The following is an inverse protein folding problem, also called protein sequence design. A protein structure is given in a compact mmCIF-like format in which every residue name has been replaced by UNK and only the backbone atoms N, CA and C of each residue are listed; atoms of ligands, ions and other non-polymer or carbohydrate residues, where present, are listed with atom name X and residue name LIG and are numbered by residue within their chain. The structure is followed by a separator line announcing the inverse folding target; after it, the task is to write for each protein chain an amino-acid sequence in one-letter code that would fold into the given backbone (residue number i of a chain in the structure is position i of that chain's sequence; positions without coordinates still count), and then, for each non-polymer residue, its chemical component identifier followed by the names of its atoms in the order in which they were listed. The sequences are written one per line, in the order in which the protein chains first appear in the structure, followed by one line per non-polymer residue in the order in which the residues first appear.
data_IF_376965657801
#
_entry.id   IF_376965657801
#
_cell.length_a   1.000
_cell.length_b   1.000
_cell.length_c   1.000
_cell.angle_alpha   90.00
_cell.angle_beta   90.00
_cell.angle_gamma   90.00
#
_symmetry.space_group_name_H-M   'P 1'
#
loop_
_entity.id
_entity.type
_entity.pdbx_description
1 polymer ?
#
# COMPACT_ATOMS: atom_id res chain seq x y z
N UNK A 1 -8.89 -88.64 8.51
CA UNK A 1 -7.66 -88.60 9.01
C UNK A 1 -6.35 -87.71 8.31
N UNK A 2 -6.05 -86.75 8.91
CA UNK A 2 -5.04 -86.08 8.42
C UNK A 2 -4.78 -85.17 7.35
N UNK A 3 -4.45 -84.33 7.01
CA UNK A 3 -3.52 -83.19 6.38
C UNK A 3 -3.94 -81.68 6.41
N UNK A 4 -3.62 -81.12 6.95
CA UNK A 4 -2.80 -79.58 6.63
C UNK A 4 -3.90 -78.91 6.14
N UNK A 5 -4.31 -77.46 6.79
CA UNK A 5 -3.72 -76.66 7.76
C UNK A 5 -2.51 -75.51 7.46
N UNK A 6 -2.67 -74.85 7.05
CA UNK A 6 -1.55 -73.16 6.57
C UNK A 6 -0.89 -73.36 5.51
N UNK A 7 -1.77 -72.04 4.67
CA UNK A 7 -0.85 -70.98 4.20
C UNK A 7 -1.71 -69.87 4.70
N UNK A 8 -1.21 -68.96 5.35
CA UNK A 8 -1.51 -67.39 5.68
C UNK A 8 -0.58 -66.70 4.91
N UNK A 9 -1.41 -65.70 4.77
CA UNK A 9 -0.45 -64.29 4.43
C UNK A 9 -0.62 -64.65 2.63
N UNK A 10 -1.55 -63.95 1.98
CA UNK A 10 -1.34 -62.47 1.04
C UNK A 10 -2.75 -61.91 0.55
N UNK A 11 -2.19 -60.71 0.93
CA UNK A 11 -3.04 -59.36 0.41
C UNK A 11 -4.34 -59.30 0.87
N UNK A 12 -4.47 -58.17 2.27
CA UNK A 12 -5.00 -57.22 2.49
C UNK A 12 -5.16 -56.55 1.52
N UNK A 13 -6.39 -56.56 1.09
CA UNK A 13 -6.23 -54.93 -0.24
C UNK A 13 -7.65 -54.80 -0.58
N UNK A 14 -8.84 -54.56 0.17
CA UNK A 14 -10.00 -53.61 0.19
C UNK A 14 -9.80 -52.36 1.30
N UNK A 15 -8.80 -51.89 1.65
CA UNK A 15 -9.22 -50.58 2.34
C UNK A 15 -9.58 -49.44 2.00
N UNK A 16 -11.07 -49.06 1.87
CA UNK A 16 -11.26 -47.60 1.76
C UNK A 16 -10.35 -46.77 1.16
N UNK A 17 -10.25 -45.97 -0.24
CA UNK A 17 -9.76 -45.05 -0.23
C UNK A 17 -10.88 -44.29 -0.39
N UNK A 18 -11.46 -43.55 0.21
CA UNK A 18 -12.35 -41.89 0.65
C UNK A 18 -10.80 -41.10 -0.02
N UNK A 19 -10.70 -40.15 -1.20
CA UNK A 19 -9.92 -40.05 -1.67
C UNK A 19 -10.50 -38.58 -1.24
N UNK A 20 -9.91 -38.07 -0.15
CA UNK A 20 -10.23 -36.82 0.28
C UNK A 20 -10.42 -35.63 -0.88
N UNK A 21 -10.93 -34.93 -1.15
CA UNK A 21 -11.14 -33.64 -1.84
C UNK A 21 -10.17 -33.14 -0.95
N UNK A 22 -9.21 -32.42 -1.24
CA UNK A 22 -8.20 -31.54 -0.81
C UNK A 22 -9.29 -30.01 -1.01
N UNK A 23 -10.28 -29.76 0.32
CA UNK A 23 -10.75 -28.94 0.61
C UNK A 23 -9.87 -27.63 0.70
N UNK A 24 -9.11 -27.34 -0.36
CA UNK A 24 -7.87 -26.02 -0.03
C UNK A 24 -8.85 -24.84 1.04
N UNK A 25 -7.98 -25.11 2.35
CA UNK A 25 -8.82 -23.84 3.10
C UNK A 25 -8.36 -22.85 2.26
N UNK A 26 -9.89 -22.41 2.28
CA UNK A 26 -10.36 -21.06 1.67
C UNK A 26 -9.91 -19.86 2.77
N UNK A 27 -8.13 -19.09 2.66
CA UNK A 27 -7.56 -18.34 2.85
C UNK A 27 -8.47 -17.32 2.97
N UNK A 28 -8.68 -16.80 3.98
CA UNK A 28 -9.89 -15.55 4.01
C UNK A 28 -9.16 -14.30 3.08
N UNK A 29 -7.71 -14.48 3.01
CA UNK A 29 -7.02 -13.08 1.98
C UNK A 29 -6.76 -13.17 0.57
N UNK A 30 -7.58 -14.08 0.32
CA UNK A 30 -7.55 -14.85 -1.22
C UNK A 30 -8.58 -14.41 -1.72
N UNK A 31 -8.73 -13.64 -2.70
CA UNK A 31 -9.80 -13.38 -3.64
C UNK A 31 -9.45 -13.97 -4.75
N UNK A 32 -10.55 -15.13 -4.96
CA UNK A 32 -10.83 -15.11 -7.11
C UNK A 32 -11.63 -14.63 -7.69
N UNK A 33 -10.92 -14.16 -8.05
CA UNK A 33 -11.32 -13.30 -9.39
C UNK A 33 -10.60 -13.89 -10.81
N UNK A 34 -11.63 -13.91 -11.89
CA UNK A 34 -11.51 -14.99 -12.89
C UNK A 34 -9.97 -16.23 -13.06
N UNK A 35 -10.47 -17.05 -11.85
CA UNK A 35 -9.72 -18.17 -11.80
C UNK A 35 -8.15 -17.72 -11.67
N UNK A 36 -7.91 -16.56 -10.99
CA UNK A 36 -6.70 -16.40 -10.46
C UNK A 36 -6.29 -15.73 -9.17
N UNK A 37 -5.78 -16.28 -7.72
CA UNK A 37 -6.16 -16.09 -7.08
C UNK A 37 -4.70 -15.21 -6.83
N UNK A 38 -5.29 -13.60 -6.54
CA UNK A 38 -4.74 -12.68 -5.78
C UNK A 38 -4.79 -12.48 -4.40
N UNK A 39 -3.62 -12.01 -3.84
CA UNK A 39 -3.12 -11.64 -2.57
C UNK A 39 -4.32 -10.58 -2.37
N UNK A 40 -4.89 -9.95 -1.24
CA UNK A 40 -6.12 -9.11 -0.88
C UNK A 40 -5.14 -7.95 -0.74
N UNK A 41 -5.14 -6.95 -1.42
CA UNK A 41 -4.60 -5.79 -1.00
C UNK A 41 -5.31 -5.27 -0.11
N UNK A 42 -4.64 -4.53 0.88
CA UNK A 42 -5.29 -3.80 2.23
C UNK A 42 -5.80 -2.25 1.69
N UNK A 43 -7.42 -2.94 2.17
CA UNK A 43 -8.05 -1.58 1.52
C UNK A 43 -8.10 -0.11 2.75
N UNK A 44 -7.10 0.75 2.48
CA UNK A 44 -7.67 1.67 3.73
C UNK A 44 -8.76 2.10 3.89
N UNK A 45 -9.03 1.78 5.43
CA UNK A 45 -10.83 2.28 5.50
C UNK A 45 -11.16 3.53 4.87
N UNK A 46 -12.45 3.49 4.30
CA UNK A 46 -13.80 4.49 3.80
C UNK A 46 -13.69 4.77 5.35
N UNK A 47 -13.46 6.83 4.81
CA UNK A 47 -14.37 7.42 5.55
C UNK A 47 -15.91 7.38 5.91
N UNK A 48 -16.14 7.39 6.85
CA UNK A 48 -17.74 7.33 7.45
C UNK A 48 -18.57 8.10 7.05
N UNK A 49 -17.67 9.50 6.15
CA UNK A 49 -18.46 10.65 5.62
C UNK A 49 -17.22 11.08 4.69
N UNK A 50 -18.08 11.61 3.88
CA UNK A 50 -17.29 12.45 3.27
C UNK A 50 -16.62 13.79 4.04
N UNK A 51 -15.28 14.08 3.53
CA UNK A 51 -14.68 14.86 4.31
C UNK A 51 -13.31 15.61 3.18
N UNK A 52 -13.51 16.88 3.46
CA UNK A 52 -12.77 18.07 2.56
C UNK A 52 -12.46 18.70 4.00
N UNK A 53 -10.61 18.49 4.05
CA UNK A 53 -9.59 19.08 5.05
C UNK A 53 -9.13 20.38 4.24
N UNK A 54 -8.95 21.50 4.26
CA UNK A 54 -8.16 22.79 4.25
C UNK A 54 -7.11 23.00 5.65
N UNK A 55 -5.61 22.96 5.12
CA UNK A 55 -4.66 23.63 6.16
C UNK A 55 -3.60 24.40 5.24
N UNK A 56 -3.59 25.22 5.71
CA UNK A 56 -2.15 26.38 5.62
C UNK A 56 -0.57 25.45 6.08
N UNK A 57 0.22 25.40 5.44
CA UNK A 57 1.54 25.19 5.16
C UNK A 57 2.22 26.48 5.76
N UNK A 58 3.12 26.34 6.79
CA UNK A 58 4.09 27.29 6.79
C UNK A 58 5.29 27.12 6.66
N UNK A 59 5.87 25.72 6.23
CA UNK A 59 6.97 25.84 5.98
C UNK A 59 7.61 24.13 5.36
N UNK A 60 8.37 23.58 4.97
CA UNK A 60 9.39 22.22 5.23
C UNK A 60 10.23 22.01 6.33
N UNK A 61 9.66 21.54 7.07
CA UNK A 61 10.49 21.03 8.23
C UNK A 61 11.62 19.57 7.94
N UNK A 62 11.90 18.85 6.96
CA UNK A 62 12.79 18.41 6.24
C UNK A 62 12.43 17.15 5.34
N UNK A 63 13.60 16.64 4.57
CA UNK A 63 13.45 16.20 3.59
C UNK A 63 14.49 15.13 3.33
N UNK A 64 13.62 13.60 3.76
CA UNK A 64 14.40 12.17 3.14
C UNK A 64 14.42 11.88 2.18
N UNK A 65 15.49 11.02 1.69
CA UNK A 65 15.66 10.28 0.46
C UNK A 65 15.73 8.74 0.92
N UNK A 66 14.85 7.74 0.47
CA UNK A 66 15.24 6.11 0.15
C UNK A 66 15.21 6.06 -1.03
N UNK A 67 16.14 5.08 -0.51
CA UNK A 67 16.44 3.83 -2.27
C UNK A 67 15.74 2.62 -1.65
N UNK A 68 14.98 1.62 -2.40
CA UNK A 68 14.72 0.44 -1.90
C UNK A 68 14.89 -0.57 -3.22
N UNK A 69 14.86 -1.56 -2.78
CA UNK A 69 15.07 -2.74 -4.25
C UNK A 69 14.19 -3.76 -3.39
N UNK A 70 13.86 -5.30 -4.42
CA UNK A 70 13.13 -6.19 -3.91
C UNK A 70 14.46 -7.29 -4.29
N UNK A 71 14.85 -8.23 -4.00
CA UNK A 71 15.06 -9.51 -4.39
C UNK A 71 14.74 -10.96 -4.01
N UNK A 72 13.24 -10.67 -4.53
CA UNK A 72 12.94 -11.98 -4.93
C UNK A 72 13.25 -13.26 -5.82
N UNK A 73 14.40 -13.25 -6.58
CA UNK A 73 14.90 -13.96 -7.77
C UNK A 73 13.77 -13.60 -9.35
N UNK A 74 12.90 -12.93 -9.03
CA UNK A 74 12.43 -12.56 -10.80
C UNK A 74 12.76 -11.62 -11.06
N UNK A 75 12.47 -11.37 -12.74
CA UNK A 75 12.97 -10.54 -13.55
C UNK A 75 12.80 -9.44 -13.26
N UNK A 76 12.10 -8.87 -11.99
CA UNK A 76 12.06 -7.46 -11.22
C UNK A 76 12.73 -7.23 -10.33
N UNK A 77 13.10 -8.37 -9.99
CA UNK A 77 14.66 -8.31 -8.82
C UNK A 77 15.69 -7.22 -9.59
N UNK A 78 16.16 -6.37 -8.24
CA UNK A 78 17.31 -5.38 -8.19
C UNK A 78 16.59 -4.47 -8.98
N UNK A 79 15.36 -3.88 -9.17
CA UNK A 79 14.91 -2.79 -9.75
C UNK A 79 15.08 -1.94 -8.39
N UNK A 80 15.35 -0.75 -8.76
CA UNK A 80 15.69 0.19 -7.44
C UNK A 80 14.62 1.17 -7.40
N UNK A 81 13.80 1.57 -6.35
CA UNK A 81 12.80 2.63 -6.50
C UNK A 81 13.83 3.61 -5.24
N UNK A 82 13.16 4.96 -5.72
CA UNK A 82 13.36 5.92 -5.29
C UNK A 82 12.20 5.91 -4.53
N UNK A 83 12.44 6.65 -3.43
CA UNK A 83 11.04 7.66 -2.60
C UNK A 83 11.92 9.47 -2.12
N UNK A 84 11.22 10.18 -2.10
CA UNK A 84 11.46 10.93 -1.51
C UNK A 84 10.26 12.10 -0.41
N UNK A 85 10.45 11.83 1.05
CA UNK A 85 9.67 12.51 1.65
C UNK A 85 9.93 14.07 1.78
N UNK A 86 8.81 14.87 1.72
CA UNK A 86 8.97 16.37 2.41
C UNK A 86 8.08 16.12 3.14
N UNK A 87 8.39 16.61 4.82
CA UNK A 87 7.84 16.94 5.56
C UNK A 87 7.52 17.92 5.69
N UNK A 88 6.29 18.67 6.04
CA UNK A 88 5.40 19.92 5.90
C UNK A 88 5.26 20.55 7.58
N UNK A 89 5.54 21.62 7.78
CA UNK A 89 5.36 22.61 8.80
C UNK A 89 3.98 22.99 8.86
N UNK A 90 2.75 22.86 9.44
CA UNK A 90 1.52 22.79 9.26
C UNK A 90 1.06 24.14 9.99
N UNK A 91 0.71 25.36 9.56
CA UNK A 91 0.56 26.96 10.36
C UNK A 91 -0.64 26.55 11.51
N UNK A 92 -1.19 25.43 11.53
CA UNK A 92 -2.28 25.13 12.66
C UNK A 92 -1.77 23.61 13.01
N UNK A 93 -1.71 23.74 14.89
CA UNK A 93 -1.52 22.44 15.20
C UNK A 93 -2.48 21.06 14.66
N UNK A 94 -3.51 21.46 14.89
CA UNK A 94 -5.04 20.92 14.86
C UNK A 94 -5.18 20.27 13.61
N UNK A 95 -3.78 20.39 12.17
CA UNK A 95 -3.69 20.05 10.91
C UNK A 95 -2.88 18.23 11.20
N UNK A 96 -2.45 18.41 12.22
CA UNK A 96 -1.43 16.98 12.32
C UNK A 96 -0.47 17.20 11.37
N UNK A 97 0.37 15.96 11.34
CA UNK A 97 1.53 15.99 10.53
C UNK A 97 1.32 15.77 8.50
N UNK A 98 1.71 16.62 7.99
CA UNK A 98 1.40 16.24 6.90
C UNK A 98 2.39 16.08 5.77
N UNK A 99 3.12 15.25 4.76
CA UNK A 99 4.20 14.75 4.39
C UNK A 99 3.43 14.81 2.44
N UNK A 100 4.42 15.11 2.03
CA UNK A 100 4.36 14.95 0.08
C UNK A 100 5.36 13.95 -0.06
N UNK A 101 4.76 12.34 -0.26
CA UNK A 101 5.92 11.31 -0.89
C UNK A 101 5.93 11.18 -1.97
N UNK A 102 7.11 11.66 -3.02
CA UNK A 102 7.20 11.48 -4.49
C UNK A 102 8.15 9.81 -4.65
N UNK A 103 7.37 9.55 -5.38
CA UNK A 103 8.02 8.09 -5.75
C UNK A 103 8.12 7.69 -6.92
N UNK A 104 9.14 7.08 -7.46
CA UNK A 104 9.37 6.51 -8.93
C UNK A 104 8.29 5.06 -9.12
N UNK A 105 8.33 4.82 -10.09
CA UNK A 105 7.42 3.86 -10.70
C UNK A 105 7.63 2.36 -10.79
N UNK A 106 8.83 1.99 -9.61
CA UNK A 106 8.80 1.18 -8.69
C UNK A 106 8.41 0.82 -7.81
N UNK A 107 7.57 1.53 -7.15
CA UNK A 107 6.74 1.99 -6.00
C UNK A 107 5.27 1.48 -6.27
N UNK A 108 4.51 0.64 -6.08
CA UNK A 108 3.01 0.21 -5.98
C UNK A 108 2.78 1.23 -5.00
N UNK A 109 2.17 2.63 -5.15
CA UNK A 109 1.33 3.40 -4.29
C UNK A 109 -0.14 2.92 -4.67
N UNK A 110 -1.33 2.44 -4.07
CA UNK A 110 -2.42 2.45 -4.45
C UNK A 110 -3.23 4.05 -4.24
N UNK A 111 -2.79 4.88 -3.39
CA UNK A 111 -3.93 5.69 -2.99
C UNK A 111 -2.92 7.15 -3.32
N UNK A 112 -3.91 8.06 -3.76
CA UNK A 112 -3.27 9.90 -3.74
C UNK A 112 -3.07 10.15 -2.84
N UNK A 113 -3.48 9.83 -1.46
CA UNK A 113 -3.90 10.05 -0.07
C UNK A 113 -3.85 8.80 1.10
N UNK A 114 -2.98 8.96 1.64
CA UNK A 114 -3.34 7.78 2.93
C UNK A 114 -3.03 9.01 4.61
N UNK A 115 -4.14 8.10 5.44
CA UNK A 115 -3.44 8.67 6.87
C UNK A 115 -3.22 7.48 7.62
N UNK A 116 -1.86 7.17 7.93
CA UNK A 116 -1.43 6.10 9.01
C UNK A 116 -0.60 6.96 9.90
N UNK A 117 -1.15 6.27 11.84
CA UNK A 117 -0.39 6.74 12.50
C UNK A 117 -0.29 8.05 12.59
N UNK A 118 -1.64 9.02 12.39
CA UNK A 118 -1.46 10.63 12.63
C UNK A 118 -0.99 11.07 11.38
N UNK A 119 -0.40 10.72 10.69
CA UNK A 119 0.40 11.54 9.32
C UNK A 119 -0.58 10.83 8.09
N UNK A 120 -0.52 12.21 7.07
CA UNK A 120 -1.29 12.41 5.90
C UNK A 120 -0.41 12.76 5.16
N UNK A 121 -0.15 11.61 4.32
CA UNK A 121 0.71 11.34 2.98
C UNK A 121 -0.03 11.66 2.08
N UNK A 122 0.21 12.70 0.75
CA UNK A 122 -0.14 12.85 -0.61
C UNK A 122 1.43 12.58 -1.46
N UNK A 123 0.84 11.75 -2.27
CA UNK A 123 1.39 11.02 -3.04
C UNK A 123 1.72 11.75 -4.57
N UNK A 124 3.17 11.62 -4.72
CA UNK A 124 3.01 12.07 -6.57
C UNK A 124 4.15 11.42 -7.03
N UNK A 125 3.92 11.19 -8.01
CA UNK A 125 5.31 10.98 -9.27
C UNK A 125 6.36 11.62 -8.71
N UNK A 126 7.85 11.00 -8.54
CA UNK A 126 8.60 11.87 -8.27
C UNK A 126 9.54 12.47 -9.53
N UNK A 127 8.85 12.31 -11.00
CA UNK A 127 9.10 13.85 -11.98
C UNK A 127 8.64 14.94 -11.46
N UNK A 128 7.72 15.41 -10.44
CA UNK A 128 7.25 16.54 -10.46
C UNK A 128 7.95 17.29 -9.24
N UNK A 129 8.75 16.11 -8.25
CA UNK A 129 9.39 16.70 -7.35
C UNK A 129 10.54 18.06 -7.45
N UNK A 130 11.20 18.12 -8.44
CA UNK A 130 11.94 19.57 -8.30
C UNK A 130 10.69 20.77 -8.55
N UNK A 131 9.79 20.64 -9.81
CA UNK A 131 8.68 21.62 -9.76
C UNK A 131 7.85 22.25 -8.52
N UNK A 132 7.46 20.97 -8.02
CA UNK A 132 6.74 21.09 -6.84
C UNK A 132 7.56 21.98 -5.43
N UNK A 133 8.97 21.39 -5.23
CA UNK A 133 9.79 21.82 -4.35
C UNK A 133 10.36 23.46 -4.58
N UNK A 134 10.40 24.01 -5.95
CA UNK A 134 10.94 24.84 -6.69
C UNK A 134 9.85 26.28 -6.23
N UNK A 135 8.43 26.01 -6.49
CA UNK A 135 7.57 26.56 -6.02
C UNK A 135 7.20 26.64 -4.64
N UNK A 136 7.61 25.87 -3.56
CA UNK A 136 7.10 25.71 -2.44
C UNK A 136 8.14 26.61 -1.59
N UNK A 137 9.49 26.73 -2.17
CA UNK A 137 10.50 27.34 -1.77
C UNK A 137 10.65 28.46 -2.16
N UNK A 138 10.05 29.22 -3.53
CA UNK A 138 9.97 30.19 -4.03
C UNK A 138 8.54 30.97 -3.03
N UNK A 139 7.72 30.38 -3.25
CA UNK A 139 6.30 30.90 -1.87
C UNK A 139 6.44 31.33 -0.54
N UNK A 140 7.43 30.15 -0.27
CA UNK A 140 7.98 30.64 1.49
C UNK A 140 8.70 31.81 1.59
N UNK A 141 10.02 31.89 0.63
CA UNK A 141 10.58 32.82 0.21
C UNK A 141 10.19 34.09 -0.13
N UNK A 142 8.78 34.45 -0.37
CA UNK A 142 7.95 35.74 -0.92
C UNK A 142 6.79 35.72 -0.38
N UNK A 143 6.96 34.75 0.66
CA UNK A 143 6.01 34.63 1.81
C UNK A 143 4.33 34.77 1.12
N UNK A 144 4.36 34.28 0.17
CA UNK A 144 3.28 33.59 -0.36
C UNK A 144 2.63 32.62 0.20
N UNK A 145 0.92 32.58 0.33
CA UNK A 145 0.47 31.27 1.30
C UNK A 145 0.05 30.22 0.35
N UNK A 146 1.10 29.04 1.22
CA UNK A 146 0.68 28.12 0.81
C UNK A 146 -0.45 27.09 1.31
N UNK A 147 -1.17 26.42 0.66
CA UNK A 147 -2.34 25.64 1.04
C UNK A 147 -2.58 23.89 1.08
N UNK A 148 -2.89 23.07 1.73
CA UNK A 148 -3.35 22.07 1.24
C UNK A 148 -4.81 21.65 1.52
N UNK A 149 -5.57 20.76 0.26
CA UNK A 149 -6.32 20.52 0.63
C UNK A 149 -6.22 19.12 0.40
N UNK A 150 -6.92 18.51 1.20
CA UNK A 150 -7.43 16.92 1.18
C UNK A 150 -8.82 16.70 1.14
N UNK A 151 -9.20 15.80 -0.40
CA UNK A 151 -10.68 15.68 -0.31
C UNK A 151 -10.67 13.70 0.22
N UNK A 152 -11.41 13.35 0.69
CA UNK A 152 -11.16 11.80 0.89
C UNK A 152 -13.35 11.51 1.21
N UNK A 153 -13.75 10.74 -0.01
CA UNK A 153 -15.27 10.63 -0.03
C UNK A 153 -15.15 9.11 0.28
N UNK A 154 -16.45 8.78 0.64
CA UNK A 154 -17.31 7.51 0.89
C UNK A 154 -17.20 6.09 -0.22
N UNK A 155 -16.38 6.92 -1.45
CA UNK A 155 -16.92 5.98 -2.74
C UNK A 155 -15.34 5.67 -2.81
N UNK A 156 -14.43 6.23 -2.03
CA UNK A 156 -13.21 5.44 -2.29
C UNK A 156 -12.09 6.69 -2.78
N UNK A 157 -12.61 7.69 -3.45
CA UNK A 157 -11.83 8.69 -4.22
C UNK A 157 -11.06 9.74 -2.57
N UNK A 158 -9.93 9.75 -3.32
CA UNK A 158 -9.17 10.88 -2.28
C UNK A 158 -8.08 11.26 -3.44
N UNK A 159 -7.87 12.76 -2.81
CA UNK A 159 -7.21 13.57 -3.78
C UNK A 159 -6.58 14.10 -2.54
N UNK A 160 -5.40 15.01 -2.95
CA UNK A 160 -4.38 16.04 -2.18
C UNK A 160 -3.75 17.08 -3.28
N UNK A 161 -4.34 18.35 -2.89
CA UNK A 161 -4.16 19.70 -3.71
C UNK A 161 -3.25 20.45 -2.99
N UNK A 162 -2.43 21.03 -3.67
CA UNK A 162 -1.21 22.24 -3.30
C UNK A 162 -1.85 23.29 -4.05
N UNK A 163 -1.58 24.50 -3.20
CA UNK A 163 -2.18 25.58 -3.51
C UNK A 163 -1.27 26.31 -2.85
N UNK A 164 -0.55 27.35 -4.11
CA UNK A 164 0.52 28.25 -4.30
C UNK A 164 -0.20 29.93 -4.02
#
# INVERSE_FOLDING_TARGET
MKKQLIAMMAVAGFLTVEANGQQFEKDPNVIQSGGVYKKREFKTEMPAADKADTWEVKGISGVSFAASNTADGSNNSFKHALRITVNLVMSDVKAGNYQLVFYSEGENIPYAVSRLDGVVAIYYPVAVYNDIREKLEQAFATRRKVQIKVSEKTTGYREGVLVF
#
